data_IF_767519837961
#
_entry.id   IF_767519837961
#
_cell.length_a   1.000
_cell.length_b   1.000
_cell.length_c   1.000
_cell.angle_alpha   90.00
_cell.angle_beta   90.00
_cell.angle_gamma   90.00
#
_symmetry.space_group_name_H-M   'P 1'
#
loop_
_entity.id
_entity.type
_entity.pdbx_description
1 polymer ?
#
# COMPACT_ATOMS: atom_id res chain seq x y z
N UNK A 1 -62.65 48.27 -6.66
CA UNK A 1 -62.96 47.90 -7.89
C UNK A 1 -62.98 46.35 -8.78
N UNK A 2 -64.19 45.58 -9.22
CA UNK A 2 -64.52 44.96 -9.91
C UNK A 2 -63.58 43.27 -9.41
N UNK A 3 -65.13 42.36 -9.42
CA UNK A 3 -65.26 40.56 -9.22
C UNK A 3 -64.64 39.97 -10.34
N UNK A 4 -64.53 38.93 -10.35
CA UNK A 4 -64.89 37.56 -11.35
C UNK A 4 -63.16 37.02 -11.35
N UNK A 5 -63.00 35.92 -11.48
CA UNK A 5 -64.14 34.37 -11.69
C UNK A 5 -63.62 33.11 -11.36
N UNK A 6 -63.83 32.15 -10.59
CA UNK A 6 -64.22 30.70 -10.43
C UNK A 6 -63.33 29.87 -11.90
N UNK A 7 -62.27 29.02 -11.56
CA UNK A 7 -63.27 27.68 -12.02
C UNK A 7 -61.85 26.39 -12.00
N UNK A 8 -62.59 25.19 -11.25
CA UNK A 8 -62.11 23.99 -11.59
C UNK A 8 -63.46 23.10 -12.01
N UNK A 9 -63.43 22.20 -12.76
CA UNK A 9 -62.19 20.88 -13.36
C UNK A 9 -62.80 20.37 -14.63
N UNK A 10 -62.39 18.71 -15.06
CA UNK A 10 -62.72 18.18 -14.68
C UNK A 10 -62.01 16.40 -14.89
N UNK A 11 -62.97 15.44 -13.90
CA UNK A 11 -62.23 13.76 -13.97
C UNK A 11 -62.23 13.15 -15.43
N UNK A 12 -61.29 12.46 -15.49
CA UNK A 12 -61.94 11.22 -16.41
C UNK A 12 -61.77 10.07 -15.45
N UNK A 13 -62.46 9.01 -15.55
CA UNK A 13 -63.03 7.64 -15.26
C UNK A 13 -62.10 7.10 -16.61
N UNK A 14 -61.74 5.64 -16.15
CA UNK A 14 -61.65 4.68 -17.48
C UNK A 14 -61.67 2.95 -16.48
N UNK A 15 -62.68 2.48 -16.61
CA UNK A 15 -62.98 1.30 -16.05
C UNK A 15 -62.59 -0.28 -16.51
N UNK A 16 -62.51 -1.06 -15.57
CA UNK A 16 -62.12 -2.35 -15.93
C UNK A 16 -63.16 -2.90 -16.83
N UNK A 17 -62.74 -4.38 -17.49
CA UNK A 17 -62.85 -5.66 -17.07
C UNK A 17 -62.13 -6.72 -17.41
N UNK A 18 -61.19 -7.39 -16.42
CA UNK A 18 -62.13 -8.58 -16.12
C UNK A 18 -62.15 -9.97 -16.89
N UNK A 19 -60.59 -10.94 -17.00
CA UNK A 19 -61.08 -12.59 -17.03
C UNK A 19 -59.69 -13.08 -16.42
N UNK A 20 -59.74 -13.62 -15.43
CA UNK A 20 -60.38 -15.15 -14.76
C UNK A 20 -59.12 -16.12 -15.91
N UNK A 21 -58.84 -17.02 -14.83
CA UNK A 21 -58.44 -18.53 -15.18
C UNK A 21 -57.62 -19.02 -15.88
N UNK A 22 -56.54 -19.79 -15.78
CA UNK A 22 -56.25 -21.13 -14.79
C UNK A 22 -54.63 -21.33 -15.03
N UNK A 23 -54.31 -21.54 -13.77
CA UNK A 23 -53.57 -23.12 -13.75
C UNK A 23 -53.21 -23.64 -12.85
N UNK A 24 -53.26 -24.46 -11.92
CA UNK A 24 -52.22 -24.70 -11.03
C UNK A 24 -51.14 -25.76 -11.34
N UNK A 25 -49.92 -25.87 -10.66
CA UNK A 25 -48.91 -26.15 -10.06
C UNK A 25 -48.11 -25.74 -8.67
N UNK A 26 -48.99 -26.03 -8.20
CA UNK A 26 -48.15 -25.96 -6.66
C UNK A 26 -46.54 -26.88 -6.82
N UNK A 27 -45.93 -27.18 -7.36
CA UNK A 27 -44.27 -27.33 -7.35
C UNK A 27 -44.14 -27.02 -5.89
N UNK A 28 -44.29 -27.48 -4.74
CA UNK A 28 -43.50 -27.32 -3.40
C UNK A 28 -41.95 -27.68 -3.89
N UNK A 29 -41.03 -26.70 -4.67
CA UNK A 29 -39.82 -26.61 -3.93
C UNK A 29 -39.48 -26.29 -2.62
N UNK A 30 -39.50 -27.12 -1.78
CA UNK A 30 -38.88 -26.52 -0.60
C UNK A 30 -36.99 -26.35 -1.28
N UNK A 31 -37.43 -25.15 -1.04
CA UNK A 31 -36.31 -24.52 -1.13
C UNK A 31 -35.28 -24.65 -0.19
N UNK A 32 -34.90 -25.69 0.48
CA UNK A 32 -33.62 -26.19 0.86
C UNK A 32 -33.03 -24.68 1.10
N UNK A 33 -33.25 -23.86 1.71
CA UNK A 33 -32.19 -22.55 2.26
C UNK A 33 -30.94 -23.35 2.94
N UNK A 34 -30.21 -24.10 2.08
CA UNK A 34 -28.55 -23.89 2.60
C UNK A 34 -28.22 -22.57 2.62
N UNK A 35 -28.81 -21.26 3.35
CA UNK A 35 -27.44 -20.59 4.00
C UNK A 35 -26.66 -21.43 3.56
N UNK A 36 -25.60 -21.00 3.01
CA UNK A 36 -23.95 -20.64 2.68
C UNK A 36 -23.73 -20.88 3.73
N UNK A 37 -22.93 -22.28 4.72
CA UNK A 37 -22.72 -22.67 6.16
C UNK A 37 -21.07 -21.82 5.45
N UNK A 38 -20.98 -20.78 5.70
CA UNK A 38 -19.33 -20.60 5.63
C UNK A 38 -18.72 -20.96 6.97
N UNK A 39 -18.09 -21.88 7.12
CA UNK A 39 -17.23 -21.80 8.30
C UNK A 39 -16.49 -20.52 8.50
N UNK A 40 -16.39 -19.75 8.82
CA UNK A 40 -15.44 -18.70 9.10
C UNK A 40 -14.58 -18.99 10.06
N UNK A 41 -13.57 -19.90 9.20
CA UNK A 41 -12.19 -19.91 9.97
C UNK A 41 -12.07 -19.18 10.90
N UNK A 42 -11.56 -19.28 12.15
CA UNK A 42 -11.21 -18.15 12.82
C UNK A 42 -10.71 -17.52 12.03
N UNK A 43 -10.90 -15.48 12.19
CA UNK A 43 -10.33 -14.72 11.64
C UNK A 43 -8.95 -14.59 12.81
N UNK A 44 -7.83 -14.96 12.21
CA UNK A 44 -6.23 -15.31 13.06
C UNK A 44 -5.99 -13.98 12.59
N UNK A 45 -5.56 -12.99 13.59
CA UNK A 45 -5.16 -11.67 13.34
C UNK A 45 -4.06 -12.52 12.84
N UNK A 46 -2.84 -12.33 12.10
CA UNK A 46 -1.42 -12.53 11.72
C UNK A 46 -0.69 -12.33 12.88
N UNK A 47 -0.33 -12.57 13.72
CA UNK A 47 0.84 -12.42 14.54
C UNK A 47 2.36 -11.92 13.79
N UNK A 48 2.57 -11.85 13.11
CA UNK A 48 3.68 -11.55 12.25
C UNK A 48 3.20 -10.10 11.37
N UNK A 49 4.13 -9.17 11.93
CA UNK A 49 4.04 -8.02 11.17
C UNK A 49 4.33 -8.23 9.02
N UNK A 50 5.74 -8.94 8.84
CA UNK A 50 5.62 -9.68 8.07
C UNK A 50 4.59 -10.38 7.17
N UNK A 51 4.24 -11.31 7.59
CA UNK A 51 2.86 -11.66 6.98
C UNK A 51 1.87 -10.56 6.55
N UNK A 52 1.54 -9.79 7.32
CA UNK A 52 0.33 -8.63 6.94
C UNK A 52 0.73 -7.52 6.03
N UNK A 53 2.50 -7.62 5.75
CA UNK A 53 2.85 -6.79 4.56
C UNK A 53 2.72 -7.42 3.41
N UNK A 54 3.40 -8.85 3.42
CA UNK A 54 2.91 -9.90 2.65
C UNK A 54 1.14 -10.11 1.69
N UNK A 55 0.24 -10.41 2.63
CA UNK A 55 -1.07 -10.25 2.29
C UNK A 55 -1.02 -8.79 1.84
N UNK A 56 -0.78 -7.83 1.91
CA UNK A 56 -1.21 -6.73 1.44
C UNK A 56 -0.48 -6.54 -0.41
N UNK A 57 0.98 -6.72 -0.13
CA UNK A 57 1.30 -7.53 -1.64
C UNK A 57 0.27 -8.15 -2.72
N UNK A 58 0.04 -9.31 -1.66
CA UNK A 58 -1.39 -9.55 -2.56
C UNK A 58 -2.24 -9.43 -2.85
N UNK A 59 -2.61 -8.23 -2.31
CA UNK A 59 -4.00 -7.22 -2.64
C UNK A 59 -3.41 -6.38 -3.68
N UNK A 60 -2.23 -5.75 -3.61
CA UNK A 60 -1.84 -4.49 -4.67
C UNK A 60 -1.36 -5.31 -5.93
N UNK A 61 -0.84 -6.79 -6.12
CA UNK A 61 -0.58 -7.68 -7.37
C UNK A 61 -1.81 -7.71 -7.78
N UNK A 62 -3.10 -8.23 -6.95
CA UNK A 62 -4.87 -8.31 -7.57
C UNK A 62 -5.12 -6.85 -7.96
N UNK A 63 -4.52 -5.88 -7.55
CA UNK A 63 -4.61 -4.57 -8.10
C UNK A 63 -4.06 -4.31 -9.73
N UNK A 64 -3.06 -4.28 -9.38
CA UNK A 64 -2.47 -4.33 -10.45
C UNK A 64 -3.39 -5.19 -11.95
N UNK A 65 -3.62 -6.50 -11.77
CA UNK A 65 -3.74 -7.93 -12.56
C UNK A 65 -5.25 -7.09 -13.36
N UNK A 66 -5.82 -6.46 -12.13
CA UNK A 66 -7.75 -5.72 -12.73
C UNK A 66 -7.34 -4.95 -13.36
N UNK A 67 -6.23 -3.74 -13.20
CA UNK A 67 -5.79 -2.74 -13.63
C UNK A 67 -5.42 -2.94 -15.51
N UNK A 68 -4.47 -3.96 -15.86
CA UNK A 68 -4.10 -4.61 -16.72
C UNK A 68 -5.31 -5.29 -17.73
N UNK A 69 -6.12 -5.73 -17.03
CA UNK A 69 -6.98 -6.37 -18.02
C UNK A 69 -8.16 -5.25 -18.15
N UNK A 70 -8.45 -4.48 -17.12
CA UNK A 70 -9.59 -3.63 -17.73
C UNK A 70 -8.71 -2.57 -18.80
N UNK A 71 -7.15 -2.30 -19.20
CA UNK A 71 -7.04 -1.75 -19.98
C UNK A 71 -6.93 -2.09 -21.47
N UNK A 72 -6.71 -4.02 -20.98
CA UNK A 72 -6.85 -4.51 -22.25
C UNK A 72 -8.39 -4.73 -22.79
N UNK A 73 -9.12 -4.44 -22.19
CA UNK A 73 -10.90 -4.48 -22.86
C UNK A 73 -11.01 -2.78 -22.73
N UNK A 74 -10.25 -2.36 -21.97
CA UNK A 74 -10.86 -0.48 -23.01
C UNK A 74 -9.66 -0.58 -24.06
N UNK A 75 -8.70 -1.25 -24.31
CA UNK A 75 -7.66 -0.77 -25.95
C UNK A 75 -7.53 0.95 -25.73
N UNK A 76 -6.87 1.04 -25.47
CA UNK A 76 -6.49 2.53 -25.36
C UNK A 76 -6.29 3.44 -24.34
N UNK A 77 -6.26 2.83 -22.97
CA UNK A 77 -6.29 3.42 -21.64
C UNK A 77 -5.03 3.76 -20.80
N UNK A 78 -3.92 4.27 -21.38
CA UNK A 78 -2.33 4.84 -21.37
C UNK A 78 -2.79 5.12 -19.35
N UNK A 79 -3.70 5.72 -19.06
CA UNK A 79 -4.11 6.04 -17.69
C UNK A 79 -4.00 4.69 -16.83
N UNK A 80 -4.62 3.55 -17.09
CA UNK A 80 -4.87 2.27 -16.68
C UNK A 80 -3.42 1.48 -16.45
N UNK A 81 -2.71 1.28 -17.12
CA UNK A 81 -1.47 1.21 -17.34
C UNK A 81 -0.46 1.51 -16.49
N UNK A 82 -0.30 3.22 -16.59
CA UNK A 82 0.23 4.10 -16.00
C UNK A 82 -0.39 3.85 -14.16
N UNK A 83 -1.21 3.43 -13.75
CA UNK A 83 -1.79 3.33 -12.85
C UNK A 83 -1.53 2.26 -12.23
N UNK A 84 -1.78 1.13 -12.69
CA UNK A 84 -0.75 -0.28 -12.67
C UNK A 84 0.67 0.11 -12.35
N UNK A 85 1.40 0.53 -13.22
CA UNK A 85 2.52 1.09 -12.76
C UNK A 85 2.39 1.61 -11.48
N UNK A 86 1.87 2.74 -11.34
CA UNK A 86 1.87 3.31 -9.73
C UNK A 86 1.99 2.48 -8.51
N UNK A 87 0.90 1.97 -8.98
CA UNK A 87 0.58 0.23 -7.30
C UNK A 87 1.42 -0.61 -7.77
N UNK A 88 2.76 -0.73 -8.58
CA UNK A 88 3.85 -1.69 -8.68
C UNK A 88 4.78 -0.51 -7.84
N UNK A 89 5.07 0.43 -8.40
CA UNK A 89 5.91 0.91 -7.64
C UNK A 89 5.91 1.98 -6.37
N UNK A 90 4.67 2.24 -6.16
CA UNK A 90 4.36 2.85 -4.89
C UNK A 90 3.42 2.07 -3.59
N UNK A 91 2.79 1.00 -4.80
CA UNK A 91 1.92 0.10 -3.79
C UNK A 91 0.46 0.92 -3.49
N UNK A 92 -0.33 0.09 -2.79
CA UNK A 92 -1.60 0.94 -3.19
C UNK A 92 -2.31 0.65 -1.60
N UNK A 93 -2.07 -0.89 -1.13
CA UNK A 93 -2.83 -1.01 -0.11
C UNK A 93 -1.55 -1.37 1.21
N UNK A 94 -0.18 -1.41 0.60
CA UNK A 94 0.78 -1.84 2.23
C UNK A 94 1.15 -0.34 2.65
N UNK A 95 0.66 -0.48 3.98
CA UNK A 95 1.06 0.72 4.75
C UNK A 95 0.90 1.69 4.26
N UNK A 96 -0.27 2.81 4.50
CA UNK A 96 -0.58 4.18 3.87
C UNK A 96 0.10 4.87 5.25
N UNK A 97 0.37 5.57 4.66
CA UNK A 97 1.33 6.75 5.40
C UNK A 97 0.99 8.36 4.82
N UNK A 98 0.53 9.22 5.95
CA UNK A 98 0.57 11.02 5.23
C UNK A 98 1.98 11.45 6.04
N UNK A 99 2.80 12.16 4.53
CA UNK A 99 3.57 13.12 5.08
C UNK A 99 3.39 14.59 5.25
N UNK A 100 3.53 15.02 6.23
CA UNK A 100 3.01 15.72 7.28
C UNK A 100 3.93 17.21 7.15
N UNK A 101 3.42 18.09 6.89
CA UNK A 101 4.28 19.28 7.19
C UNK A 101 4.15 19.50 8.35
N UNK A 102 4.92 20.23 9.14
CA UNK A 102 4.95 21.12 10.53
C UNK A 102 5.13 22.31 10.29
N UNK A 103 3.83 22.91 10.48
CA UNK A 103 3.34 24.50 10.82
C UNK A 103 4.93 25.22 11.41
N UNK A 104 5.03 24.57 12.51
CA UNK A 104 6.40 24.85 13.43
C UNK A 104 7.18 24.51 13.27
N UNK A 105 8.71 24.80 13.56
CA UNK A 105 9.53 23.50 14.07
C UNK A 105 9.23 23.28 15.65
N UNK A 106 9.72 22.05 15.64
CA UNK A 106 9.78 21.28 16.59
C UNK A 106 10.81 22.00 18.04
N UNK A 107 10.01 22.64 19.08
CA UNK A 107 11.04 23.27 20.35
C UNK A 107 11.92 22.28 21.02
N UNK A 108 11.51 21.16 21.17
CA UNK A 108 11.98 20.46 22.09
C UNK A 108 11.57 18.97 21.61
N UNK A 109 12.74 17.83 22.36
CA UNK A 109 12.73 16.14 22.02
C UNK A 109 11.41 15.72 22.45
N UNK A 110 11.19 14.48 21.34
CA UNK A 110 10.23 13.50 22.18
C UNK A 110 10.64 12.63 23.15
N UNK A 111 9.57 12.66 24.03
CA UNK A 111 10.38 11.35 24.99
C UNK A 111 9.63 10.01 23.98
N UNK A 112 10.67 9.38 24.15
CA UNK A 112 10.70 8.29 23.38
C UNK A 112 10.23 7.01 23.76
N UNK A 113 8.98 6.30 23.90
CA UNK A 113 8.81 4.99 24.16
C UNK A 113 9.67 4.00 24.46
N UNK A 114 9.41 2.74 24.59
CA UNK A 114 10.28 1.64 24.33
C UNK A 114 10.63 1.09 23.31
N UNK A 115 11.71 0.56 22.68
CA UNK A 115 11.89 0.21 21.77
C UNK A 115 11.07 -0.91 20.92
N UNK A 116 10.56 -0.78 20.20
CA UNK A 116 9.74 -0.86 19.19
C UNK A 116 11.04 -2.72 18.47
N UNK A 117 11.62 -2.12 17.33
CA UNK A 117 12.71 -2.58 16.99
C UNK A 117 14.17 -2.34 16.96
N UNK A 118 14.76 -3.01 16.82
CA UNK A 118 16.33 -2.81 15.51
C UNK A 118 16.49 -3.06 14.41
N UNK A 119 16.87 -2.13 13.13
CA UNK A 119 17.29 -2.10 12.04
C UNK A 119 18.54 -2.11 11.64
N UNK A 120 19.44 -2.72 11.49
CA UNK A 120 21.01 -2.26 10.51
C UNK A 120 20.62 -1.51 9.29
N UNK A 121 21.23 -0.05 8.85
CA UNK A 121 21.19 0.52 8.11
C UNK A 121 22.59 0.85 7.65
N UNK A 122 22.53 0.95 6.54
CA UNK A 122 23.46 0.51 5.06
C UNK A 122 24.84 1.82 5.23
N UNK A 123 25.55 1.51 6.36
CA UNK A 123 26.87 2.30 6.56
C UNK A 123 27.96 0.64 6.02
N UNK A 124 27.67 0.31 4.95
CA UNK A 124 28.76 -1.32 4.63
C UNK A 124 29.95 -0.25 4.39
N UNK A 125 30.79 -0.05 5.24
CA UNK A 125 32.30 0.08 5.52
C UNK A 125 32.44 -1.09 6.43
N UNK A 126 32.88 -1.85 6.47
CA UNK A 126 33.42 -3.25 7.20
C UNK A 126 33.95 -3.27 8.17
N UNK A 127 33.32 -2.06 9.37
CA UNK A 127 34.10 -1.72 10.65
C UNK A 127 32.68 -0.84 11.55
N UNK A 128 31.68 -0.65 10.72
CA UNK A 128 30.87 0.05 11.35
C UNK A 128 29.50 -0.18 11.08
N UNK A 129 28.77 -1.67 11.80
CA UNK A 129 27.43 -1.83 11.82
C UNK A 129 26.92 -1.15 12.71
N UNK A 130 26.18 0.57 12.61
CA UNK A 130 25.38 0.77 13.64
C UNK A 130 24.16 0.51 13.64
N UNK A 131 23.58 -0.27 14.83
CA UNK A 131 22.48 -0.70 14.95
C UNK A 131 21.63 0.60 15.34
N UNK A 132 20.57 0.59 14.64
CA UNK A 132 19.65 2.07 15.05
C UNK A 132 18.67 0.93 15.73
N UNK A 133 17.99 1.87 16.92
CA UNK A 133 16.66 2.36 17.73
C UNK A 133 15.30 2.34 16.91
N UNK A 134 14.67 1.80 16.85
CA UNK A 134 13.20 2.07 16.16
C UNK A 134 12.35 2.52 16.99
N UNK A 135 11.74 3.47 17.44
CA UNK A 135 10.73 3.93 18.07
C UNK A 135 9.20 4.04 17.23
N UNK A 136 8.19 3.67 17.91
CA UNK A 136 7.00 3.52 17.23
C UNK A 136 6.30 4.73 18.22
N UNK A 137 5.68 5.74 17.84
CA UNK A 137 5.19 6.82 18.60
C UNK A 137 3.64 6.92 17.99
N UNK A 138 2.75 6.83 19.11
CA UNK A 138 1.44 6.70 18.78
C UNK A 138 0.97 8.64 18.15
N UNK A 139 0.22 8.48 17.16
CA UNK A 139 0.02 10.12 16.55
C UNK A 139 -1.46 9.89 16.53
N UNK A 140 -2.35 11.26 17.20
CA UNK A 140 -3.42 11.67 17.20
C UNK A 140 -4.15 12.49 16.25
N UNK A 141 -4.97 12.56 15.22
CA UNK A 141 -5.71 13.54 14.90
C UNK A 141 -7.28 13.10 14.63
N UNK A 142 -7.41 14.41 13.43
CA UNK A 142 -9.07 13.75 12.97
C UNK A 142 -8.89 14.20 11.41
N UNK A 143 -10.11 13.81 10.95
CA UNK A 143 -10.24 14.30 9.24
C UNK A 143 -10.83 15.71 8.65
N UNK A 144 -11.14 16.09 7.75
CA UNK A 144 -11.71 17.12 7.76
C UNK A 144 -12.81 18.16 8.23
N UNK A 145 -13.47 17.19 8.17
CA UNK A 145 -15.24 17.15 9.53
C UNK A 145 -14.85 17.47 10.73
N UNK A 146 -14.16 17.09 11.22
CA UNK A 146 -14.02 16.90 12.49
C UNK A 146 -14.96 15.22 12.98
N UNK A 147 -15.04 14.72 12.12
CA UNK A 147 -16.24 13.51 12.63
C UNK A 147 -15.19 12.46 13.22
N UNK A 148 -14.61 12.16 12.29
CA UNK A 148 -13.79 10.98 12.68
C UNK A 148 -11.89 11.36 13.65
N UNK A 149 -11.94 10.21 14.54
CA UNK A 149 -10.55 10.57 15.12
C UNK A 149 -9.78 9.36 14.17
N UNK A 150 -8.39 10.09 13.76
CA UNK A 150 -7.91 8.90 13.03
C UNK A 150 -6.00 8.47 14.15
N UNK A 151 -6.20 7.56 14.49
CA UNK A 151 -4.84 7.21 15.17
C UNK A 151 -3.78 6.83 13.69
N UNK A 152 -2.57 6.99 14.03
CA UNK A 152 -1.64 6.50 13.45
C UNK A 152 -0.03 6.47 14.29
N UNK A 153 0.90 6.01 13.47
CA UNK A 153 2.12 5.78 13.78
C UNK A 153 2.99 6.78 13.61
N UNK A 154 3.60 7.33 14.12
CA UNK A 154 5.09 8.39 13.63
C UNK A 154 6.53 7.06 13.75
N UNK A 155 6.97 6.67 12.86
CA UNK A 155 7.97 5.80 13.50
C UNK A 155 9.83 6.56 12.89
N UNK A 156 10.36 6.57 14.33
CA UNK A 156 11.76 7.34 14.43
C UNK A 156 12.36 6.66 14.86
N UNK A 157 13.75 6.99 14.11
CA UNK A 157 14.92 6.91 14.87
C UNK A 157 15.95 7.80 16.08
N UNK A 158 15.39 9.25 16.03
CA UNK A 158 15.74 10.14 16.33
C UNK A 158 14.74 10.76 17.31
N UNK A 159 15.35 11.62 18.35
CA UNK A 159 14.24 12.10 19.24
C UNK A 159 13.96 13.68 19.24
N UNK A 160 14.59 14.01 17.89
CA UNK A 160 14.36 15.53 17.67
C UNK A 160 13.31 15.36 16.42
N UNK A 161 12.64 15.95 16.18
CA UNK A 161 11.44 15.89 14.68
C UNK A 161 12.12 16.77 13.99
N UNK A 162 11.88 16.28 12.61
CA UNK A 162 12.33 17.03 11.58
C UNK A 162 10.81 18.38 10.99
N UNK A 163 10.91 19.03 9.98
CA UNK A 163 9.90 19.71 9.45
C UNK A 163 8.72 19.15 9.04
N UNK A 164 9.49 17.64 8.61
CA UNK A 164 8.39 17.21 7.74
C UNK A 164 8.55 15.21 8.86
N UNK A 165 7.35 15.02 9.02
CA UNK A 165 6.91 13.74 9.65
C UNK A 165 6.05 12.44 9.09
N UNK A 166 6.34 11.50 8.87
CA UNK A 166 5.73 10.29 8.35
C UNK A 166 4.71 9.87 9.49
N UNK A 167 3.38 9.63 8.82
CA UNK A 167 2.46 8.79 10.31
C UNK A 167 1.63 7.80 9.65
N UNK A 168 2.14 6.81 9.77
CA UNK A 168 1.74 5.34 9.55
C UNK A 168 0.00 5.47 9.71
N UNK A 169 -0.91 5.28 8.56
CA UNK A 169 -2.29 5.13 9.08
C UNK A 169 -2.22 3.65 9.48
N UNK A 170 -3.41 3.62 10.67
CA UNK A 170 -4.06 1.95 10.49
C UNK A 170 -3.80 1.08 9.22
N UNK A 171 -4.03 -0.09 9.54
CA UNK A 171 -3.59 -1.23 8.30
C UNK A 171 -5.09 -0.93 7.55
N UNK A 172 -6.44 -1.09 8.53
CA UNK A 172 -7.54 -0.83 7.20
C UNK A 172 -7.51 0.55 7.16
N UNK A 173 -7.16 1.42 6.99
CA UNK A 173 -7.31 2.94 6.66
C UNK A 173 -7.31 2.40 4.86
N UNK A 174 -8.61 3.44 4.36
CA UNK A 174 -9.10 3.64 2.87
C UNK A 174 -8.09 5.19 2.22
N UNK A 175 -7.45 5.55 3.12
CA UNK A 175 -6.94 6.51 2.55
C UNK A 175 -5.68 7.23 2.07
N UNK A 176 -5.95 8.00 0.77
CA UNK A 176 -5.01 7.56 -0.35
C UNK A 176 -5.64 6.61 -2.00
N UNK A 177 -6.80 6.24 -1.08
CA UNK A 177 -7.59 5.30 -2.38
C UNK A 177 -8.88 5.96 -3.11
N UNK A 178 -9.03 7.17 -3.17
CA UNK A 178 -10.02 7.59 -3.44
C UNK A 178 -10.59 8.21 -2.64
N UNK A 179 -10.41 7.97 -1.33
CA UNK A 179 -11.38 7.90 0.04
C UNK A 179 -10.34 9.13 0.86
N UNK A 180 -10.96 10.16 1.21
CA UNK A 180 -10.45 11.33 2.41
C UNK A 180 -10.59 10.77 3.42
N UNK A 181 -12.00 10.49 3.79
CA UNK A 181 -12.82 10.56 5.05
C UNK A 181 -11.88 9.54 6.13
N UNK A 182 -11.31 8.76 5.77
CA UNK A 182 -10.12 8.18 6.29
C UNK A 182 -8.44 8.53 6.42
N UNK A 183 -8.83 10.06 6.10
CA UNK A 183 -7.35 10.63 5.79
C UNK A 183 -7.09 11.92 7.03
N UNK A 184 -5.96 12.21 7.41
CA UNK A 184 -5.96 13.48 7.94
C UNK A 184 -6.67 14.35 7.41
N UNK A 185 -6.62 15.57 8.33
CA UNK A 185 -7.66 16.61 7.63
C UNK A 185 -5.97 17.81 6.41
N UNK A 186 -6.68 18.49 5.83
CA UNK A 186 -5.52 19.09 5.05
C UNK A 186 -4.87 19.93 5.94
N UNK A 187 -5.63 20.72 7.04
CA UNK A 187 -4.66 21.46 8.09
C UNK A 187 -5.39 21.16 9.63
N UNK A 188 -4.54 21.25 10.27
CA UNK A 188 -4.91 20.99 11.82
C UNK A 188 -3.75 20.41 12.75
N UNK A 189 -4.38 20.13 13.77
CA UNK A 189 -3.41 19.86 15.14
C UNK A 189 -3.19 18.44 15.05
N UNK A 190 -1.95 18.08 15.47
CA UNK A 190 -1.82 16.43 15.42
C UNK A 190 -1.32 16.21 16.84
N UNK A 191 -1.49 15.14 17.70
CA UNK A 191 -0.93 14.33 19.46
C UNK A 191 -0.08 13.77 18.99
N UNK A 192 1.35 14.02 19.29
CA UNK A 192 2.39 12.86 19.26
C UNK A 192 2.38 12.63 20.44
N UNK A 193 2.58 11.43 20.61
CA UNK A 193 2.56 10.67 22.47
C UNK A 193 4.15 11.07 22.86
N UNK A 194 4.27 11.77 23.68
CA UNK A 194 5.88 12.18 24.54
C UNK A 194 6.28 13.63 23.99
N UNK A 195 5.47 13.61 22.56
CA UNK A 195 5.62 15.79 22.57
C UNK A 195 4.52 16.43 22.65
N UNK A 196 3.27 16.46 22.65
CA UNK A 196 2.22 17.07 22.60
C UNK A 196 1.24 17.30 21.30
N UNK A 197 0.75 18.55 21.18
CA UNK A 197 0.37 18.63 20.06
C UNK A 197 1.36 19.37 19.47
N UNK A 198 1.26 19.45 17.85
CA UNK A 198 1.48 20.25 16.86
C UNK A 198 0.61 20.58 15.31
N UNK A 199 0.90 21.57 15.14
CA UNK A 199 0.26 22.12 13.69
C UNK A 199 1.32 21.74 12.40
N UNK A 200 -0.49 21.30 11.67
CA UNK A 200 0.59 20.87 10.44
C UNK A 200 -0.30 20.80 9.47
N UNK A 201 0.77 20.79 7.97
CA UNK A 201 -0.31 20.80 6.71
C UNK A 201 0.13 19.81 6.18
N UNK A 202 -0.70 19.83 4.78
CA UNK A 202 -1.01 18.21 4.05
C UNK A 202 -2.15 18.27 3.27
N UNK A 203 -1.79 17.62 1.93
CA UNK A 203 -2.76 17.37 0.99
C UNK A 203 -3.35 16.26 0.81
N UNK A 204 -4.15 15.43 0.87
CA UNK A 204 -4.92 14.07 1.21
C UNK A 204 -4.81 13.88 -0.31
N UNK A 205 -4.61 14.54 -1.16
CA UNK A 205 -4.53 13.94 -2.64
C UNK A 205 -3.60 13.62 -3.03
N UNK A 206 -2.37 14.09 -2.66
CA UNK A 206 -0.77 13.99 -3.21
C UNK A 206 -0.20 13.40 -2.02
N UNK A 207 -0.28 13.94 -0.67
CA UNK A 207 0.99 13.72 0.34
C UNK A 207 0.47 12.23 0.69
N UNK A 208 -0.23 11.30 0.53
CA UNK A 208 -0.41 10.32 0.53
C UNK A 208 0.16 9.10 -0.05
N UNK A 209 1.20 8.33 0.38
CA UNK A 209 2.26 7.26 -0.20
C UNK A 209 1.97 6.55 1.00
N UNK A 210 2.35 4.76 0.15
CA UNK A 210 2.28 3.93 1.11
C UNK A 210 4.07 3.79 1.04
N UNK A 211 3.74 2.70 2.03
CA UNK A 211 5.17 2.28 2.71
C UNK A 211 5.98 1.00 2.43
N UNK A 212 5.29 0.40 1.51
CA UNK A 212 5.29 -0.75 0.93
C UNK A 212 4.85 -1.39 -0.67
N UNK A 213 6.21 -1.38 -1.21
CA UNK A 213 5.79 -2.17 -2.72
C UNK A 213 5.91 -3.12 -3.55
N UNK A 214 5.13 -3.42 -4.48
CA UNK A 214 6.02 -4.87 -5.08
C UNK A 214 7.55 -4.51 -5.80
N UNK A 215 8.14 -3.09 -5.98
CA UNK A 215 9.02 -3.25 -6.26
C UNK A 215 10.42 -3.01 -5.22
N UNK A 216 9.44 -2.21 -4.23
CA UNK A 216 10.56 -2.00 -2.89
C UNK A 216 10.78 -3.61 -2.52
N UNK A 217 10.33 -4.33 -2.15
CA UNK A 217 10.33 -5.78 -1.69
C UNK A 217 10.94 -6.65 -2.60
N UNK A 218 11.28 -6.39 -4.15
CA UNK A 218 11.97 -6.86 -4.70
C UNK A 218 13.68 -6.19 -4.71
N UNK A 219 13.49 -4.83 -4.47
CA UNK A 219 14.59 -3.97 -4.24
C UNK A 219 15.28 -4.52 -3.04
N UNK A 220 14.50 -4.78 -2.07
CA UNK A 220 15.30 -4.71 -0.56
C UNK A 220 15.30 -6.15 -0.06
N UNK A 221 14.75 -7.28 -0.32
CA UNK A 221 15.38 -8.80 -0.34
C UNK A 221 16.53 -9.03 -1.41
N UNK A 222 16.60 -8.67 -2.10
CA UNK A 222 17.92 -8.30 -2.71
C UNK A 222 18.93 -7.79 -2.54
N UNK A 223 19.09 -6.67 -1.29
CA UNK A 223 20.04 -6.06 -0.91
C UNK A 223 19.94 -7.02 0.76
N UNK A 224 19.05 -7.36 1.30
CA UNK A 224 19.15 -8.29 2.28
C UNK A 224 19.98 -9.59 2.33
N UNK A 225 19.97 -10.41 0.63
CA UNK A 225 21.06 -11.28 0.52
C UNK A 225 22.21 -10.86 0.60
N UNK A 226 22.48 -9.93 -0.51
CA UNK A 226 23.82 -9.63 -0.64
C UNK A 226 24.54 -9.40 0.66
N UNK A 227 23.78 -8.57 1.73
CA UNK A 227 24.69 -8.47 3.07
C UNK A 227 24.53 -9.51 3.96
N UNK A 228 23.41 -10.59 4.25
CA UNK A 228 23.50 -11.87 4.64
C UNK A 228 24.64 -12.76 3.83
N UNK A 229 25.07 -13.04 2.37
CA UNK A 229 26.38 -13.48 2.26
C UNK A 229 27.73 -12.98 2.63
N UNK A 230 27.97 -11.78 2.59
CA UNK A 230 29.04 -11.37 3.26
C UNK A 230 29.18 -10.87 4.89
N UNK A 231 28.28 -11.14 5.88
CA UNK A 231 28.38 -11.26 6.60
C UNK A 231 27.68 -12.34 7.95
N UNK A 232 27.37 -13.46 7.02
CA UNK A 232 27.31 -14.87 7.92
C UNK A 232 25.78 -15.84 7.35
N UNK A 233 26.14 -16.62 6.83
CA UNK A 233 25.85 -17.84 7.00
C UNK A 233 24.02 -17.75 6.91
N UNK A 234 23.69 -17.37 6.14
CA UNK A 234 21.94 -17.52 5.44
C UNK A 234 21.27 -18.99 4.61
N UNK A 235 21.97 -19.51 5.74
CA UNK A 235 21.09 -20.91 5.16
C UNK A 235 19.68 -20.88 4.59
N UNK A 236 19.00 -20.02 4.47
CA UNK A 236 17.54 -19.61 4.29
C UNK A 236 17.31 -18.99 2.85
N UNK A 237 18.67 -18.75 2.04
CA UNK A 237 18.62 -17.80 0.77
C UNK A 237 19.16 -18.52 -0.57
N UNK A 238 19.30 -19.88 -0.08
CA UNK A 238 19.78 -20.76 -1.56
C UNK A 238 19.30 -20.83 -2.76
N UNK A 239 17.78 -20.50 -2.82
CA UNK A 239 17.10 -20.30 -3.89
C UNK A 239 17.27 -18.69 -4.82
N UNK A 240 17.64 -17.86 -3.75
CA UNK A 240 17.85 -16.46 -4.33
C UNK A 240 19.46 -16.55 -4.86
N UNK A 241 20.16 -17.28 -3.86
CA UNK A 241 21.49 -17.12 -4.50
C UNK A 241 21.77 -18.05 -5.95
N UNK A 242 20.95 -19.11 -6.31
CA UNK A 242 20.52 -19.41 -7.54
C UNK A 242 19.88 -18.93 -8.77
N UNK A 243 18.99 -17.89 -8.00
CA UNK A 243 18.38 -16.76 -9.12
C UNK A 243 19.43 -16.06 -9.17
N UNK A 244 19.97 -14.86 -8.84
CA UNK A 244 21.61 -14.40 -8.34
C UNK A 244 22.66 -15.48 -9.64
N UNK A 245 23.17 -16.21 -9.45
CA UNK A 245 23.56 -17.19 -10.41
C UNK A 245 23.33 -17.25 -11.98
N UNK A 246 21.25 -17.83 -12.21
CA UNK A 246 21.46 -17.77 -12.91
C UNK A 246 21.22 -16.14 -14.31
N UNK A 247 20.77 -15.00 -13.33
CA UNK A 247 20.49 -13.94 -14.22
C UNK A 247 21.33 -12.92 -14.08
N UNK A 248 22.46 -12.77 -12.93
CA UNK A 248 23.21 -11.83 -12.85
C UNK A 248 23.06 -10.87 -12.51
N UNK A 249 21.56 -10.39 -11.70
CA UNK A 249 21.11 -9.02 -10.95
C UNK A 249 20.13 -9.31 -10.33
N UNK A 250 20.08 -9.40 -8.70
CA UNK A 250 19.58 -9.09 -7.76
C UNK A 250 17.67 -8.76 -7.67
N UNK A 251 18.01 -7.60 -8.50
CA UNK A 251 16.71 -7.02 -8.98
C UNK A 251 15.89 -7.87 -10.53
N UNK A 252 16.26 -8.84 -10.82
CA UNK A 252 15.97 -9.12 -12.05
C UNK A 252 14.61 -9.32 -12.43
N UNK A 253 13.25 -9.50 -11.20
CA UNK A 253 12.08 -9.32 -11.28
C UNK A 253 11.51 -8.05 -11.57
N UNK A 254 12.25 -6.88 -11.15
CA UNK A 254 11.89 -5.65 -10.92
C UNK A 254 12.01 -5.10 -12.48
N UNK A 255 13.03 -4.99 -13.04
CA UNK A 255 14.10 -5.09 -14.39
C UNK A 255 13.21 -5.87 -15.39
N UNK A 256 12.08 -6.66 -15.40
CA UNK A 256 11.42 -7.33 -16.02
C UNK A 256 9.89 -6.57 -16.33
N UNK A 257 9.54 -6.16 -14.77
CA UNK A 257 8.07 -5.77 -14.64
C UNK A 257 8.51 -4.07 -15.50
N UNK A 258 9.48 -3.25 -14.88
CA UNK A 258 9.75 -2.22 -15.69
C UNK A 258 9.65 -1.95 -16.69
N UNK A 259 10.84 -2.91 -17.66
CA UNK A 259 10.96 -2.78 -18.88
C UNK A 259 9.28 -3.36 -19.80
N UNK A 260 8.45 -3.83 -18.80
CA UNK A 260 7.30 -4.88 -19.25
C UNK A 260 6.24 -3.22 -19.77
N UNK A 261 6.61 -2.23 -18.02
CA UNK A 261 5.71 -1.16 -18.48
C UNK A 261 6.20 0.07 -19.42
N UNK A 262 7.38 -0.12 -19.51
CA UNK A 262 8.26 0.87 -20.11
C UNK A 262 7.78 0.04 -22.18
N UNK A 263 7.62 -0.47 -21.93
CA UNK A 263 7.68 -1.24 -23.70
C UNK A 263 8.91 -1.05 -24.15
N UNK A 264 10.06 -1.46 -23.15
CA UNK A 264 11.55 -1.87 -23.49
C UNK A 264 11.80 -3.47 -23.46
N UNK A 265 12.79 -3.70 -23.82
CA UNK A 265 13.13 -4.81 -23.86
C UNK A 265 14.33 -4.84 -22.91
N UNK A 266 14.36 -6.12 -21.88
CA UNK A 266 15.19 -5.84 -20.77
C UNK A 266 16.53 -6.24 -21.17
N UNK A 267 17.77 -5.56 -20.59
CA UNK A 267 18.83 -5.12 -21.27
C UNK A 267 19.77 -6.37 -20.51
N UNK A 268 19.35 -7.77 -20.28
CA UNK A 268 20.05 -8.90 -19.74
C UNK A 268 21.65 -9.26 -20.85
N UNK A 269 22.36 -8.81 -20.35
CA UNK A 269 23.85 -9.98 -20.92
C UNK A 269 23.61 -11.36 -21.51
N UNK A 270 23.29 -11.32 -22.48
CA UNK A 270 23.28 -12.68 -22.64
C UNK A 270 24.48 -13.82 -22.63
N UNK A 271 25.54 -12.75 -22.24
CA UNK A 271 27.01 -13.31 -21.50
C UNK A 271 27.42 -13.46 -20.36
N UNK A 272 26.36 -12.92 -19.46
CA UNK A 272 26.44 -12.99 -18.14
C UNK A 272 26.94 -14.59 -17.63
N UNK A 273 26.04 -15.74 -18.28
CA UNK A 273 26.48 -16.91 -18.39
C UNK A 273 27.80 -18.04 -18.58
N UNK A 274 28.25 -16.57 -19.42
CA UNK A 274 30.11 -17.50 -20.28
C UNK A 274 30.46 -16.40 -19.74
N UNK A 275 30.16 -15.60 -19.14
CA UNK A 275 31.65 -14.58 -18.69
C UNK A 275 32.49 -15.11 -16.94
N UNK A 276 31.57 -15.67 -16.34
CA UNK A 276 31.70 -15.64 -15.29
C UNK A 276 32.33 -17.44 -14.51
N UNK A 277 32.04 -18.00 -15.58
CA UNK A 277 31.93 -19.76 -15.10
C UNK A 277 30.56 -19.75 -13.72
N UNK A 278 30.68 -21.31 -13.21
CA UNK A 278 29.63 -20.95 -11.61
C UNK A 278 30.22 -20.59 -10.35
N UNK A 279 32.16 -20.18 -10.58
CA UNK A 279 32.71 -20.22 -9.63
C UNK A 279 32.83 -18.93 -8.87
N UNK A 280 33.06 -17.51 -9.86
CA UNK A 280 33.55 -16.32 -9.45
C UNK A 280 32.63 -15.60 -9.76
N UNK A 281 31.74 -15.17 -8.86
CA UNK A 281 30.81 -13.74 -8.87
C UNK A 281 31.20 -12.92 -7.89
N UNK A 282 31.70 -11.80 -9.29
CA UNK A 282 32.03 -10.70 -8.10
C UNK A 282 30.88 -9.42 -7.74
N UNK A 283 31.15 -9.55 -6.37
CA UNK A 283 29.63 -9.00 -5.92
C UNK A 283 30.84 -7.19 -5.62
N UNK A 284 31.65 -7.22 -5.86
CA UNK A 284 32.27 -5.65 -5.57
C UNK A 284 31.49 -4.75 -6.46
N UNK A 285 31.16 -5.09 -7.35
CA UNK A 285 30.50 -4.03 -8.90
C UNK A 285 29.17 -3.54 -8.31
N UNK A 286 28.38 -3.98 -7.18
CA UNK A 286 27.31 -2.80 -6.98
C UNK A 286 27.55 -2.41 -5.67
N UNK A 287 28.58 -2.19 -5.35
CA UNK A 287 28.87 -1.25 -4.14
C UNK A 287 28.70 0.18 -4.66
N UNK A 288 29.13 0.73 -5.92
CA UNK A 288 29.04 1.33 -6.42
C UNK A 288 27.51 1.80 -7.34
N UNK A 289 26.38 0.91 -7.69
CA UNK A 289 24.90 1.04 -7.76
C UNK A 289 24.40 0.95 -6.86
N UNK A 290 24.53 1.20 -5.41
CA UNK A 290 23.55 1.51 -4.33
C UNK A 290 24.17 2.57 -4.07
N UNK A 291 24.75 3.54 -4.55
CA UNK A 291 25.23 4.82 -4.28
C UNK A 291 24.50 6.29 -5.29
N UNK A 292 23.91 5.99 -6.06
CA UNK A 292 23.21 6.52 -6.89
C UNK A 292 21.27 6.56 -6.70
#
# INVERSE_FOLDING_TARGET
>A
MKQSRTQSPPSTKYSWPAILLAMAATVSMASANMAPKYIVAGSYPTRSSTARTVSKIDLDQAEIERLLIADLLNKNSDALLEQAHRVYEHGMYSGSYASLTLTEQADHTIDLPERSESVYFNEIDNKNSKQHSIYDVSAFGVNDDNSKHIEGIYRTTKDLLGPEIKVYYPEDSQCGQGNTDDCFAEEGGIVLQGYGGLDYTYDPSTDNYFSSSLKWFTQEEGMRMYYCEHHGNCASYQEYERYFKFYGLLDYGNEWIESAFSNKKTNFPRDFKTKHGYEDIDFSHFADLSRN
#
